data_IF_429985703490
#
_entry.id   IF_429985703490
#
_cell.length_a   1.000
_cell.length_b   1.000
_cell.length_c   1.000
_cell.angle_alpha   90.00
_cell.angle_beta   90.00
_cell.angle_gamma   90.00
#
_symmetry.space_group_name_H-M   'P 1'
#
loop_
_entity.id
_entity.type
_entity.pdbx_description
1 polymer ?
#
# COMPACT_ATOMS: atom_id res chain seq x y z
N UNK A 1 8.92 13.10 13.17
CA UNK A 1 7.31 13.82 13.97
C UNK A 1 6.59 12.84 12.48
N UNK A 2 6.27 12.91 11.55
CA UNK A 2 5.31 12.81 10.29
C UNK A 2 4.85 10.88 10.64
N UNK A 3 5.90 10.59 10.86
CA UNK A 3 5.52 8.70 11.12
C UNK A 3 4.62 9.08 12.06
N UNK A 4 4.57 9.53 13.80
CA UNK A 4 4.23 9.32 14.75
C UNK A 4 2.35 10.52 14.50
N UNK A 5 2.77 11.40 13.84
CA UNK A 5 1.41 11.84 13.76
C UNK A 5 0.21 11.34 12.47
N UNK A 6 0.47 10.20 11.90
CA UNK A 6 0.07 9.29 11.14
C UNK A 6 -0.29 8.22 11.74
N UNK A 7 0.25 7.44 11.94
CA UNK A 7 0.06 6.30 12.55
C UNK A 7 -0.62 6.07 14.05
N UNK A 8 -0.34 6.94 14.87
CA UNK A 8 -1.74 7.06 16.07
C UNK A 8 -2.77 7.56 16.34
N UNK A 9 -3.52 6.81 15.34
CA UNK A 9 -4.96 7.16 15.30
C UNK A 9 -6.05 7.21 16.40
N UNK A 10 -6.96 7.24 16.14
CA UNK A 10 -7.96 7.08 17.53
C UNK A 10 -8.54 6.10 17.33
N UNK A 11 -9.57 5.54 18.09
CA UNK A 11 -10.35 4.05 17.65
C UNK A 11 -11.48 5.09 16.49
N UNK A 12 -11.69 3.66 15.87
CA UNK A 12 -12.54 4.13 15.02
C UNK A 12 -12.43 4.72 13.43
N UNK A 13 -11.09 5.31 13.52
CA UNK A 13 -10.57 5.97 12.29
C UNK A 13 -9.23 5.42 12.06
N UNK A 14 -9.09 4.37 11.08
CA UNK A 14 -7.91 3.55 11.23
C UNK A 14 -6.84 4.49 9.48
N UNK A 15 -5.62 4.29 9.60
CA UNK A 15 -5.14 4.73 8.55
C UNK A 15 -3.71 3.45 8.37
N UNK A 16 -3.89 3.39 6.92
CA UNK A 16 -2.76 2.43 6.72
C UNK A 16 -1.31 3.27 6.90
N UNK A 17 -0.36 3.00 7.35
CA UNK A 17 0.87 3.80 7.07
C UNK A 17 1.52 3.11 7.08
N UNK A 18 2.51 3.05 5.91
CA UNK A 18 3.83 2.70 5.44
C UNK A 18 4.66 3.02 6.00
N UNK A 19 6.14 3.18 5.59
CA UNK A 19 7.64 3.46 5.71
C UNK A 19 7.44 4.98 5.41
N UNK A 20 8.32 5.26 6.52
CA UNK A 20 8.97 6.92 5.85
C UNK A 20 9.47 7.23 4.79
N UNK A 21 8.94 8.33 3.91
CA UNK A 21 9.43 8.20 2.38
C UNK A 21 8.96 6.71 1.05
N UNK A 22 8.18 5.80 2.17
CA UNK A 22 8.05 4.84 1.49
C UNK A 22 6.14 4.93 0.30
N UNK A 23 6.83 6.06 -0.47
CA UNK A 23 5.70 6.45 -1.19
C UNK A 23 5.03 5.63 -2.62
N UNK A 24 6.54 4.55 -2.80
CA UNK A 24 6.21 3.15 -3.83
C UNK A 24 5.34 2.24 -3.00
N UNK A 25 5.81 1.83 -1.62
CA UNK A 25 4.93 0.95 -0.81
C UNK A 25 3.26 1.25 -0.83
N UNK A 26 3.21 2.86 -0.95
CA UNK A 26 1.85 3.24 -0.80
C UNK A 26 1.28 2.80 -2.15
N UNK A 27 1.52 2.87 -3.03
CA UNK A 27 1.01 2.92 -4.17
C UNK A 27 0.82 1.31 -4.45
N UNK A 28 1.53 0.38 -3.81
CA UNK A 28 1.83 -0.60 -4.04
C UNK A 28 0.29 -1.34 -3.23
N UNK A 29 0.66 -1.03 -1.91
CA UNK A 29 -0.70 -1.55 -0.88
C UNK A 29 -2.48 -0.90 -1.48
N UNK A 30 -2.27 0.82 -2.37
CA UNK A 30 -3.31 0.83 -2.84
C UNK A 30 -4.02 0.29 -4.31
N UNK A 31 -2.50 -0.76 -4.85
CA UNK A 31 -2.87 -2.00 -5.98
C UNK A 31 -3.70 -3.37 -5.47
N UNK A 32 -3.11 -3.61 -4.30
CA UNK A 32 -3.43 -4.43 -3.89
C UNK A 32 -4.90 -4.35 -3.34
N UNK A 33 -5.36 -3.59 -2.71
CA UNK A 33 -6.76 -3.16 -2.26
C UNK A 33 -7.58 -2.88 -3.78
N UNK A 34 -7.06 -2.41 -5.17
CA UNK A 34 -8.18 -2.09 -5.79
C UNK A 34 -8.07 -3.58 -7.04
N UNK A 35 -7.15 -4.40 -6.61
CA UNK A 35 -6.85 -5.46 -7.24
C UNK A 35 -8.33 -6.40 -6.79
N UNK A 36 -8.76 -6.48 -5.55
CA UNK A 36 -10.45 -7.19 -5.25
C UNK A 36 -11.02 -7.29 -6.10
N UNK A 37 -11.34 -5.56 -6.94
CA UNK A 37 -12.68 -5.70 -7.58
C UNK A 37 -11.79 -5.79 -9.22
N UNK A 38 -10.52 -5.83 -9.55
CA UNK A 38 -10.02 -5.58 -10.65
C UNK A 38 -8.78 -7.15 -11.02
N UNK A 39 -9.45 -8.14 -12.10
CA UNK A 39 -8.64 -9.45 -11.89
C UNK A 39 -7.28 -8.81 -12.37
N UNK A 40 -7.59 -7.65 -13.38
CA UNK A 40 -6.25 -7.60 -14.34
C UNK A 40 -4.91 -7.01 -13.86
N UNK A 41 -5.67 -6.47 -12.12
CA UNK A 41 -4.60 -5.48 -11.68
C UNK A 41 -3.89 -6.89 -11.06
N UNK A 42 -4.59 -7.92 -10.41
CA UNK A 42 -4.11 -9.81 -9.63
C UNK A 42 -2.80 -9.59 -10.94
N UNK A 43 -3.07 -9.87 -11.88
CA UNK A 43 -1.54 -10.61 -12.79
C UNK A 43 -0.65 -9.22 -12.94
N UNK A 44 -0.81 -8.26 -13.11
CA UNK A 44 0.00 -7.08 -13.06
C UNK A 44 0.89 -7.22 -11.94
N UNK A 45 0.01 -7.14 -10.57
CA UNK A 45 0.58 -7.27 -9.26
C UNK A 45 1.52 -8.17 -9.24
N UNK A 46 1.46 -9.74 -9.85
CA UNK A 46 1.92 -10.55 -9.48
C UNK A 46 3.51 -10.11 -10.34
N UNK A 47 3.12 -10.19 -11.63
CA UNK A 47 4.10 -9.70 -12.64
C UNK A 47 5.54 -8.78 -11.89
N UNK A 48 4.66 -7.69 -11.68
CA UNK A 48 5.57 -6.53 -10.79
C UNK A 48 6.13 -7.21 -9.09
N UNK A 49 5.83 -8.39 -8.73
CA UNK A 49 6.54 -8.95 -7.75
C UNK A 49 7.41 -9.52 -8.07
N UNK A 50 7.34 -10.83 -9.35
CA UNK A 50 8.07 -11.68 -10.01
C UNK A 50 9.55 -10.95 -10.37
N UNK A 51 9.39 -9.32 -11.14
CA UNK A 51 10.21 -8.58 -11.57
C UNK A 51 11.41 -8.10 -10.59
N UNK A 52 10.91 -8.06 -9.44
CA UNK A 52 11.70 -7.80 -8.29
C UNK A 52 11.53 -7.11 -7.89
N UNK A 53 10.34 -6.08 -7.56
CA UNK A 53 9.42 -5.66 -6.63
C UNK A 53 10.72 -4.33 -6.11
N UNK A 54 10.62 -3.18 -7.04
CA UNK A 54 11.58 -1.95 -6.66
C UNK A 54 11.20 -0.95 -6.10
#
# INVERSE_FOLDING_TARGET
>A
DALLSTVQMPRGIPVATVAVDGSANAAVLAVEILSIGDPDLVERLKTFRDEGAR
#
